data_IF_246372846151
#
_entry.id   IF_246372846151
#
_cell.length_a   1.000
_cell.length_b   1.000
_cell.length_c   1.000
_cell.angle_alpha   90.00
_cell.angle_beta   90.00
_cell.angle_gamma   90.00
#
_symmetry.space_group_name_H-M   'P 1'
#
loop_
_entity.id
_entity.type
_entity.pdbx_description
1 polymer ?
#
# COMPACT_ATOMS: atom_id res chain seq x y z
N UNK A 1 -7.49 -3.51 11.81
CA UNK A 1 -7.80 -2.68 13.08
C UNK A 1 -6.88 -3.61 13.66
N UNK A 2 -6.50 -3.20 14.74
CA UNK A 2 -5.30 -3.64 16.47
C UNK A 2 -6.39 -2.68 17.31
N UNK A 3 -6.53 -4.07 18.33
CA UNK A 3 -7.06 -4.01 19.38
C UNK A 3 -6.13 -2.77 20.03
N UNK A 4 -5.45 -2.48 19.73
CA UNK A 4 -4.54 -1.73 20.66
C UNK A 4 -4.35 -0.03 20.18
N UNK A 5 -5.44 0.29 19.31
CA UNK A 5 -5.16 0.93 18.74
C UNK A 5 -6.63 2.44 19.57
N UNK A 6 -7.29 1.43 20.58
CA UNK A 6 -8.03 1.65 21.38
C UNK A 6 -7.54 2.36 22.68
N UNK A 7 -5.99 1.62 23.36
CA UNK A 7 -5.61 2.30 24.13
C UNK A 7 -4.64 3.31 24.10
N UNK A 8 -4.21 3.70 22.95
CA UNK A 8 -3.78 5.04 22.46
C UNK A 8 -4.55 6.20 22.64
N UNK A 9 -4.21 7.04 23.20
CA UNK A 9 -4.78 8.78 22.66
C UNK A 9 -5.36 8.67 21.40
N UNK A 10 -7.18 9.05 21.48
CA UNK A 10 -7.76 9.13 20.22
C UNK A 10 -7.18 10.13 19.25
N UNK A 11 -5.96 11.13 19.91
CA UNK A 11 -5.66 11.62 18.38
C UNK A 11 -4.67 11.17 17.68
N UNK A 12 -3.88 10.47 18.38
CA UNK A 12 -2.68 9.52 18.00
C UNK A 12 -2.98 8.20 17.54
N UNK A 13 -4.45 7.94 17.74
CA UNK A 13 -4.69 6.85 16.84
C UNK A 13 -4.93 6.96 15.79
N UNK A 14 -6.23 7.85 15.51
CA UNK A 14 -6.73 8.62 14.33
C UNK A 14 -5.84 8.94 13.22
N UNK A 15 -4.66 9.48 13.85
CA UNK A 15 -2.94 9.78 12.69
C UNK A 15 -2.65 8.80 12.23
N UNK A 16 -2.40 7.49 13.30
CA UNK A 16 -1.87 6.59 12.81
C UNK A 16 -2.87 5.66 11.72
N UNK A 17 -3.83 5.89 11.93
CA UNK A 17 -5.22 5.25 11.03
C UNK A 17 -5.02 6.34 9.57
N UNK A 18 -5.09 7.42 9.70
CA UNK A 18 -4.95 7.89 8.40
C UNK A 18 -3.67 7.54 7.71
N UNK A 19 -2.41 7.23 8.46
CA UNK A 19 -1.22 6.78 7.77
C UNK A 19 -1.12 5.33 6.94
N UNK A 20 -2.27 4.36 8.07
CA UNK A 20 -2.34 3.35 7.36
C UNK A 20 -3.57 3.56 5.89
N UNK A 21 -4.25 4.31 5.72
CA UNK A 21 -5.01 4.49 4.91
C UNK A 21 -3.97 4.68 3.15
N UNK A 22 -3.29 5.83 3.63
CA UNK A 22 -2.33 6.34 3.33
C UNK A 22 -1.00 5.29 2.90
N UNK A 23 -0.13 4.24 3.60
CA UNK A 23 0.24 3.16 3.29
C UNK A 23 -0.15 2.26 2.45
N UNK A 24 -1.77 1.87 2.35
CA UNK A 24 -2.75 1.40 1.55
C UNK A 24 -2.05 1.65 0.24
N UNK A 25 -2.77 2.96 0.15
CA UNK A 25 -2.59 3.40 -1.52
C UNK A 25 -1.10 3.78 -1.96
N UNK A 26 0.07 3.76 -1.47
CA UNK A 26 1.21 3.68 -1.54
C UNK A 26 1.60 2.12 -2.06
N UNK A 27 1.23 1.51 -0.84
CA UNK A 27 1.56 0.11 -1.19
C UNK A 27 1.39 -0.51 -2.61
N UNK A 28 0.10 -0.14 -2.80
CA UNK A 28 -0.52 -0.73 -4.04
C UNK A 28 -0.51 0.04 -5.63
N UNK A 29 -0.60 1.66 -6.05
CA UNK A 29 -0.44 2.48 -6.79
C UNK A 29 0.99 3.27 -6.93
N UNK A 30 1.89 3.01 -6.17
CA UNK A 30 3.11 3.69 -6.05
C UNK A 30 3.43 3.19 -7.60
N UNK A 31 4.23 1.72 -7.33
CA UNK A 31 5.16 1.28 -8.74
C UNK A 31 4.28 1.35 -9.86
N UNK A 32 3.12 1.17 -10.25
CA UNK A 32 1.92 1.55 -11.27
C UNK A 32 1.68 3.05 -11.58
N UNK A 33 1.65 3.85 -10.56
CA UNK A 33 2.42 5.48 -10.98
C UNK A 33 3.36 5.69 -11.73
N UNK A 34 4.49 5.14 -11.05
CA UNK A 34 6.14 5.08 -11.69
C UNK A 34 5.89 4.69 -12.92
N UNK A 35 5.97 3.55 -13.14
CA UNK A 35 5.80 2.70 -14.36
C UNK A 35 4.94 3.95 -15.50
N UNK A 36 3.63 4.27 -15.25
CA UNK A 36 2.65 5.25 -16.32
C UNK A 36 3.15 6.73 -16.25
N UNK A 37 3.85 6.94 -15.21
CA UNK A 37 4.48 8.17 -15.25
C UNK A 37 5.70 8.52 -16.78
N UNK A 38 6.17 7.36 -16.24
CA UNK A 38 8.18 7.51 -16.83
C UNK A 38 7.33 6.72 -18.70
N UNK A 39 6.44 6.27 -18.76
CA UNK A 39 6.04 5.67 -19.72
C UNK A 39 5.26 6.21 -20.46
N UNK A 40 4.39 6.95 -20.11
CA UNK A 40 2.94 7.67 -20.67
C UNK A 40 3.28 9.41 -20.53
N UNK A 41 3.56 9.80 -19.71
CA UNK A 41 2.86 11.12 -19.17
C UNK A 41 4.41 11.97 -18.39
N UNK A 42 5.85 11.80 -19.35
CA UNK A 42 7.06 12.12 -18.05
C UNK A 42 6.85 13.67 -18.43
N UNK A 43 6.05 14.28 -19.17
CA UNK A 43 5.99 16.17 -19.09
C UNK A 43 5.34 16.41 -17.85
N UNK A 44 4.87 15.15 -17.01
CA UNK A 44 4.28 15.86 -15.61
C UNK A 44 5.40 15.97 -14.74
N UNK A 45 6.33 15.73 -15.13
CA UNK A 45 7.59 15.74 -14.49
C UNK A 45 8.00 17.41 -14.40
N UNK A 46 8.08 18.15 -13.18
CA UNK A 46 8.96 19.52 -13.74
C UNK A 46 10.43 19.11 -13.95
N UNK A 47 10.61 20.16 -15.02
CA UNK A 47 11.81 20.19 -15.63
C UNK A 47 13.19 19.63 -14.53
N UNK A 48 13.25 20.65 -13.38
CA UNK A 48 14.02 20.37 -12.43
C UNK A 48 14.42 18.55 -12.02
N UNK A 49 13.33 18.35 -12.35
CA UNK A 49 13.46 16.79 -11.37
C UNK A 49 13.61 15.79 -12.41
N UNK A 50 13.22 16.25 -13.49
CA UNK A 50 13.21 15.09 -14.71
C UNK A 50 14.69 15.30 -15.61
N UNK A 51 15.65 16.19 -15.64
CA UNK A 51 17.07 16.06 -16.05
C UNK A 51 17.52 14.86 -14.93
N UNK A 52 17.95 15.43 -13.40
CA UNK A 52 18.64 14.48 -13.20
C UNK A 52 17.60 12.74 -13.10
N UNK A 53 16.19 12.90 -13.31
CA UNK A 53 15.63 11.04 -13.51
C UNK A 53 16.48 10.57 -14.89
N UNK A 54 16.51 11.83 -15.90
CA UNK A 54 16.90 11.15 -17.55
C UNK A 54 18.67 10.83 -17.12
N UNK A 55 19.28 11.57 -16.35
CA UNK A 55 20.47 10.66 -16.34
C UNK A 55 20.80 9.71 -15.38
N UNK A 56 19.86 9.42 -14.65
CA UNK A 56 19.98 8.19 -13.56
C UNK A 56 19.70 6.96 -14.96
N UNK A 57 18.41 7.56 -15.59
CA UNK A 57 17.85 6.24 -16.37
C UNK A 57 18.55 6.14 -17.70
N UNK A 58 19.32 6.71 -17.81
CA UNK A 58 20.45 6.89 -19.47
C UNK A 58 21.57 5.73 -18.73
N UNK A 59 21.39 5.62 -17.41
CA UNK A 59 22.44 4.32 -17.28
C UNK A 59 22.01 3.41 -16.93
N UNK A 60 20.42 2.99 -17.12
CA UNK A 60 19.57 1.64 -17.26
C UNK A 60 19.42 1.37 -18.52
N UNK A 61 19.55 0.45 -18.80
CA UNK A 61 19.35 -0.54 -20.23
C UNK A 61 18.06 -1.28 -20.48
N UNK A 62 16.98 -1.11 -19.07
CA UNK A 62 15.54 -1.56 -18.90
C UNK A 62 14.59 -0.97 -18.81
N UNK A 63 13.53 -1.13 -19.78
CA UNK A 63 12.47 0.01 -19.45
C UNK A 63 11.82 -0.09 -18.20
N UNK A 64 11.33 1.12 -17.52
CA UNK A 64 10.61 1.14 -16.61
C UNK A 64 9.92 0.23 -15.79
N UNK A 65 8.92 -1.02 -16.87
CA UNK A 65 8.41 -1.78 -16.41
C UNK A 65 8.97 -3.05 -15.62
N UNK A 66 10.15 -3.05 -16.65
CA UNK A 66 11.21 -4.50 -16.52
C UNK A 66 11.91 -4.00 -14.94
N UNK A 67 12.46 -3.02 -15.45
CA UNK A 67 13.33 -2.22 -14.00
C UNK A 67 11.99 -2.37 -12.85
N UNK A 68 11.18 -1.91 -12.20
CA UNK A 68 10.07 -2.19 -11.49
C UNK A 68 9.91 -3.66 -11.08
N UNK A 69 9.56 -4.30 -12.27
CA UNK A 69 9.05 -5.86 -12.14
C UNK A 69 10.19 -6.61 -10.78
N UNK A 70 11.29 -6.52 -11.96
CA UNK A 70 12.46 -6.81 -11.24
C UNK A 70 13.27 -6.89 -10.12
N UNK A 71 12.66 -5.72 -9.28
CA UNK A 71 12.88 -4.76 -7.76
C UNK A 71 12.21 -4.81 -7.04
N UNK A 72 10.84 -5.70 -7.60
CA UNK A 72 9.71 -6.03 -6.85
C UNK A 72 10.06 -7.16 -6.90
N UNK A 73 10.17 -8.09 -7.50
CA UNK A 73 10.68 -9.32 -7.05
C UNK A 73 11.48 -9.62 -6.28
N UNK A 74 12.80 -8.86 -6.37
CA UNK A 74 13.36 -8.91 -5.21
C UNK A 74 13.10 -8.73 -4.07
N UNK A 75 12.64 -7.57 -3.89
CA UNK A 75 12.23 -6.94 -2.88
C UNK A 75 10.97 -8.15 -1.89
N UNK A 76 10.05 -8.64 -2.77
CA UNK A 76 9.42 -10.04 -2.71
C UNK A 76 10.54 -10.91 -1.61
N UNK A 77 11.52 -11.43 -2.20
CA UNK A 77 12.03 -12.34 -1.94
C UNK A 77 12.97 -12.05 -0.74
N UNK A 78 13.11 -10.94 -0.38
CA UNK A 78 13.92 -10.33 0.78
C UNK A 78 13.24 -10.19 1.96
N UNK A 79 11.87 -10.18 1.70
CA UNK A 79 10.66 -10.20 2.53
C UNK A 79 10.49 -11.23 3.06
N UNK A 80 10.32 -12.38 1.89
CA UNK A 80 10.17 -14.15 2.61
C UNK A 80 11.13 -14.56 2.98
N UNK A 81 11.60 -14.67 2.64
CA UNK A 81 13.37 -15.21 3.73
C UNK A 81 13.52 -14.50 4.68
N UNK A 82 13.33 -12.63 4.83
CA UNK A 82 12.99 -12.20 6.57
C UNK A 82 12.18 -12.68 7.49
N UNK A 83 10.87 -13.07 7.09
CA UNK A 83 9.58 -13.52 7.69
C UNK A 83 9.61 -15.02 8.22
N UNK A 84 10.54 -15.75 7.30
CA UNK A 84 11.05 -17.19 7.48
C UNK A 84 12.22 -17.63 8.45
N UNK A 85 13.45 -16.30 8.83
CA UNK A 85 13.86 -16.52 9.49
C UNK A 85 13.80 -16.34 11.02
N UNK A 86 14.66 -16.71 12.49
CA UNK A 86 14.91 -16.30 13.54
C UNK A 86 15.03 -14.67 13.23
N UNK A 87 14.21 -13.81 14.20
CA UNK A 87 14.76 -12.17 14.42
C UNK A 87 15.97 -11.99 14.00
N UNK A 88 16.99 -12.30 14.64
CA UNK A 88 18.51 -11.63 14.78
C UNK A 88 18.80 -11.97 13.04
N UNK A 89 18.42 -13.07 12.64
CA UNK A 89 18.89 -13.32 11.29
C UNK A 89 18.03 -12.28 9.98
N UNK A 90 16.83 -12.37 10.39
CA UNK A 90 15.50 -11.97 10.05
C UNK A 90 15.92 -10.10 9.71
N UNK A 91 16.43 -9.95 10.30
CA UNK A 91 16.60 -8.87 10.45
C UNK A 91 18.27 -8.47 9.58
N UNK A 92 19.11 -9.25 9.98
CA UNK A 92 20.27 -9.23 8.79
C UNK A 92 20.14 -9.64 7.64
N UNK A 93 19.49 -10.38 7.71
CA UNK A 93 18.39 -10.21 5.53
C UNK A 93 17.98 -8.97 5.18
N UNK A 94 17.23 -8.70 5.80
CA UNK A 94 16.72 -7.52 5.88
C UNK A 94 17.46 -5.96 5.36
N UNK A 95 18.71 -6.14 6.28
CA UNK A 95 19.51 -4.74 5.98
C UNK A 95 20.33 -5.52 4.44
N UNK A 96 21.10 -6.24 4.84
CA UNK A 96 21.81 -7.09 3.84
C UNK A 96 20.83 -6.96 2.55
N UNK A 97 19.74 -7.21 2.11
CA UNK A 97 18.75 -6.96 1.06
C UNK A 97 18.87 -5.98 0.76
N UNK A 98 18.23 -4.68 1.67
CA UNK A 98 17.79 -3.38 1.17
C UNK A 98 18.74 -3.34 0.85
N UNK A 99 20.06 -2.74 1.62
CA UNK A 99 20.93 -2.11 1.02
C UNK A 99 21.91 -2.16 0.17
N UNK A 100 22.36 -3.66 0.36
CA UNK A 100 23.47 -4.03 -0.71
C UNK A 100 22.86 -4.91 -1.89
N UNK A 101 21.80 -5.32 -1.81
CA UNK A 101 21.28 -5.47 -3.27
C UNK A 101 20.66 -4.35 -3.97
N UNK A 102 20.55 -3.35 -3.12
CA UNK A 102 20.29 -2.07 -3.64
C UNK A 102 21.28 -1.49 -4.47
N UNK A 103 22.37 -1.08 -3.91
CA UNK A 103 23.46 -0.20 -4.07
C UNK A 103 23.93 -0.85 -4.56
N UNK A 104 24.53 -2.43 -4.87
CA UNK A 104 24.88 -3.61 -6.28
C UNK A 104 24.00 -3.16 -7.60
N UNK A 105 22.90 -3.02 -7.45
CA UNK A 105 21.43 -2.60 -8.81
C UNK A 105 21.86 -1.41 -9.42
N UNK A 106 22.09 -0.25 -8.24
CA UNK A 106 22.68 0.85 -9.06
C UNK A 106 23.88 0.84 -9.95
N UNK A 107 25.15 0.39 -8.53
CA UNK A 107 26.32 0.51 -9.42
C UNK A 107 26.09 -0.65 -10.95
N UNK A 108 25.72 -1.73 -11.06
CA UNK A 108 25.54 -2.04 -12.14
C UNK A 108 25.00 -1.72 -13.05
N UNK A 109 24.19 -0.49 -13.05
CA UNK A 109 23.62 0.12 -13.68
C UNK A 109 21.90 -0.63 -14.30
N UNK A 110 21.82 -1.54 -13.56
CA UNK A 110 20.29 -2.59 -13.46
C UNK A 110 19.20 -1.59 -13.23
N UNK A 111 19.47 -0.33 -12.19
CA UNK A 111 17.80 0.18 -11.89
C UNK A 111 18.51 1.54 -11.20
N UNK A 112 17.36 2.57 -11.57
CA UNK A 112 17.88 3.96 -10.98
C UNK A 112 17.64 3.80 -10.12
N UNK A 113 18.13 5.01 -9.14
CA UNK A 113 17.91 5.52 -7.81
C UNK A 113 16.68 5.77 -7.40
N UNK A 114 15.67 6.41 -7.96
CA UNK A 114 14.37 6.53 -8.41
C UNK A 114 13.33 5.15 -7.51
N UNK A 115 13.81 4.29 -8.35
CA UNK A 115 13.10 3.10 -8.11
C UNK A 115 13.48 2.51 -7.23
N UNK A 116 14.87 2.34 -6.50
CA UNK A 116 15.09 2.28 -5.20
C UNK A 116 13.78 2.34 -4.11
N UNK A 117 14.16 3.98 -4.21
CA UNK A 117 13.18 4.85 -3.12
C UNK A 117 11.78 4.14 -3.52
N UNK A 118 11.15 4.10 -4.79
CA UNK A 118 9.53 3.65 -5.13
C UNK A 118 9.92 2.33 -4.22
N UNK A 119 10.76 1.92 -4.18
CA UNK A 119 10.17 0.03 -4.11
C UNK A 119 10.57 0.02 -2.23
N UNK A 120 11.34 1.12 -1.35
CA UNK A 120 11.48 0.76 -0.85
C UNK A 120 10.28 1.42 0.12
N UNK A 121 9.66 2.83 0.13
CA UNK A 121 8.58 3.30 0.43
C UNK A 121 7.11 2.59 0.09
N UNK A 122 7.15 1.89 -1.27
CA UNK A 122 5.90 0.55 -1.24
C UNK A 122 5.89 -0.35 -0.49
N UNK A 123 7.08 -1.15 -0.09
CA UNK A 123 7.69 -2.23 0.85
C UNK A 123 6.78 -1.71 2.51
N UNK A 124 8.00 -0.71 2.72
CA UNK A 124 7.64 -0.08 3.95
C UNK A 124 5.90 -0.05 4.58
N UNK A 125 5.30 0.95 3.37
CA UNK A 125 3.99 1.10 3.34
C UNK A 125 3.05 -0.45 3.47
N UNK A 126 3.59 -1.74 2.84
CA UNK A 126 3.29 -2.42 3.15
C UNK A 126 3.43 -3.55 4.37
N UNK A 127 4.22 -3.13 5.32
CA UNK A 127 4.68 -3.20 6.74
C UNK A 127 3.65 -2.61 7.56
N UNK A 128 3.02 -1.49 7.33
CA UNK A 128 2.17 -0.79 8.03
C UNK A 128 1.07 -1.16 8.11
N UNK A 129 0.28 -2.11 7.27
CA UNK A 129 -0.65 -3.02 7.18
C UNK A 129 -0.96 -4.11 8.26
N UNK A 130 -1.83 -3.85 9.11
CA UNK A 130 -1.62 -4.98 10.27
C UNK A 130 -2.39 -6.32 10.05
N UNK A 131 -2.57 -6.64 8.90
CA UNK A 131 -3.20 -8.20 8.74
C UNK A 131 -2.18 -8.69 7.36
N UNK A 132 -1.36 -9.01 7.79
CA UNK A 132 -0.60 -10.27 7.20
C UNK A 132 -1.57 -10.68 5.72
N UNK A 133 -2.79 -11.26 5.82
CA UNK A 133 -2.88 -11.43 4.38
C UNK A 133 -3.98 -10.40 3.87
N UNK A 134 -4.34 -9.24 4.05
CA UNK A 134 -4.70 -8.42 2.99
C UNK A 134 -3.02 -7.55 2.64
N UNK A 135 -1.99 -7.52 3.54
CA UNK A 135 -0.98 -7.48 2.92
C UNK A 135 -0.61 -7.89 1.98
N UNK A 136 -0.67 -9.30 1.89
CA UNK A 136 -0.09 -10.53 0.86
C UNK A 136 -1.41 -10.12 -0.27
N UNK A 137 -2.74 -9.70 -0.25
CA UNK A 137 -3.42 -9.24 -1.18
C UNK A 137 -3.20 -8.47 -1.67
N UNK A 138 -2.60 -7.27 -1.20
CA UNK A 138 -1.80 -5.96 -2.28
C UNK A 138 -0.84 -6.18 -2.67
N UNK A 139 0.17 -7.08 -2.39
CA UNK A 139 1.20 -7.38 -3.02
C UNK A 139 1.06 -7.79 -4.35
N UNK A 140 0.02 -8.88 -4.22
CA UNK A 140 -0.26 -10.06 -5.17
C UNK A 140 -1.21 -8.93 -6.68
N UNK A 141 -1.96 -8.00 -6.21
CA UNK A 141 -2.69 -7.65 -6.87
C UNK A 141 -2.00 -6.01 -7.46
N UNK A 142 -1.04 -5.78 -7.52
CA UNK A 142 -0.24 -4.83 -7.42
C UNK A 142 0.60 -4.96 -8.75
N UNK A 143 0.66 -6.35 -9.09
CA UNK A 143 1.59 -7.04 -10.39
C UNK A 143 0.09 -6.61 -11.36
N UNK A 144 -0.94 -7.07 -11.15
CA UNK A 144 -1.55 -6.68 -12.58
C UNK A 144 -2.24 -5.51 -12.87
N UNK A 145 -1.65 -4.62 -11.79
CA UNK A 145 -2.09 -3.08 -11.86
C UNK A 145 -1.09 -2.59 -12.69
N UNK A 146 0.70 -3.36 -12.46
CA UNK A 146 1.36 -2.92 -13.25
C UNK A 146 1.78 -3.48 -14.64
N UNK A 147 1.05 -4.34 -14.73
CA UNK A 147 0.90 -4.77 -16.32
C UNK A 147 0.05 -3.53 -17.08
N UNK A 148 -1.16 -3.68 -16.38
CA UNK A 148 -1.99 -2.62 -16.75
C UNK A 148 -1.35 -1.42 -17.49
N UNK A 149 -0.60 -0.52 -16.11
CA UNK A 149 0.05 0.04 -16.26
C UNK A 149 0.80 0.34 -17.63
N UNK A 150 1.68 -0.63 -17.31
CA UNK A 150 2.77 -0.72 -18.95
C UNK A 150 2.02 -0.57 -20.25
N UNK A 151 1.04 -1.13 -20.22
CA UNK A 151 0.46 -1.38 -21.20
C UNK A 151 -0.50 0.14 -21.72
N UNK A 152 -1.47 0.54 -20.41
CA UNK A 152 -2.16 1.96 -21.12
C UNK A 152 -2.06 3.29 -20.01
N UNK A 153 -0.48 3.14 -19.40
CA UNK A 153 -0.60 4.17 -18.53
C UNK A 153 -2.15 4.48 -17.40
N UNK A 154 -1.72 5.84 -17.14
CA UNK A 154 -3.24 6.19 -16.39
C UNK A 154 -4.37 5.58 -16.24
N UNK A 155 -4.66 5.56 -17.80
CA UNK A 155 -6.01 4.73 -17.93
C UNK A 155 -6.19 3.59 -17.85
N UNK A 156 -5.03 2.20 -17.83
CA UNK A 156 -4.85 1.16 -17.14
C UNK A 156 -4.86 0.95 -15.70
N UNK A 157 -4.27 1.94 -14.78
CA UNK A 157 -4.52 2.23 -13.64
C UNK A 157 -5.84 2.49 -13.34
N UNK A 158 -6.53 3.24 -13.78
CA UNK A 158 -7.96 3.50 -13.55
C UNK A 158 -9.04 2.80 -13.74
N UNK A 159 -8.59 1.72 -15.21
CA UNK A 159 -9.76 0.50 -14.99
C UNK A 159 -9.11 -0.12 -14.24
N UNK A 160 -7.94 -0.71 -14.06
CA UNK A 160 -7.50 -2.05 -12.83
C UNK A 160 -7.85 -1.94 -11.81
N UNK A 161 -8.07 -0.42 -11.32
CA UNK A 161 -8.55 0.43 -9.77
C UNK A 161 -10.74 0.04 -10.06
N UNK A 162 -10.85 0.32 -10.89
CA UNK A 162 -12.15 0.41 -11.19
C UNK A 162 -12.89 -1.23 -10.85
N UNK A 163 -11.73 -2.16 -11.94
CA UNK A 163 -12.53 -3.87 -11.43
C UNK A 163 -11.91 -4.68 -9.91
N UNK A 164 -11.05 -3.67 -9.68
CA UNK A 164 -10.64 -4.02 -7.74
C UNK A 164 -11.49 -4.16 -7.38
N UNK A 165 -12.51 -2.67 -7.38
CA UNK A 165 -13.16 -2.27 -6.15
C UNK A 165 -14.90 -2.84 -6.66
N UNK A 166 -15.01 -2.84 -8.02
CA UNK A 166 -16.07 -3.33 -8.14
C UNK A 166 -16.33 -5.06 -7.61
N UNK A 167 -14.69 -5.85 -7.80
CA UNK A 167 -14.98 -6.75 -7.18
C UNK A 167 -15.35 -7.32 -5.70
N UNK A 168 -14.62 -5.58 -4.95
CA UNK A 168 -14.62 -5.91 -3.44
C UNK A 168 -15.82 -5.71 -3.11
N UNK A 169 -16.76 -4.90 -3.41
CA UNK A 169 -17.85 -4.56 -3.25
C UNK A 169 -18.70 -6.01 -3.58
N UNK A 170 -18.57 -6.70 -4.79
CA UNK A 170 -19.44 -8.04 -4.60
C UNK A 170 -19.21 -8.78 -3.50
N UNK A 171 -17.65 -9.12 -2.75
CA UNK A 171 -17.57 -9.70 -1.50
C UNK A 171 -18.18 -9.70 -0.55
N UNK A 172 -18.83 -10.88 0.01
CA UNK A 172 -19.53 -10.86 1.53
C UNK A 172 -18.71 -11.32 2.37
N UNK A 173 -18.04 -10.99 3.57
CA UNK A 173 -17.80 -11.88 5.00
C UNK A 173 -18.51 -11.95 5.76
N UNK A 174 -18.66 -13.42 6.21
CA UNK A 174 -19.69 -13.37 7.17
C UNK A 174 -20.94 -13.18 6.30
N UNK A 175 -21.52 -13.32 5.66
CA UNK A 175 -23.39 -12.74 5.08
C UNK A 175 -22.92 -11.21 5.09
N UNK A 176 -22.22 -10.34 5.29
CA UNK A 176 -21.78 -9.03 5.36
C UNK A 176 -20.97 -8.16 4.16
N UNK A 177 -21.49 -7.32 3.49
CA UNK A 177 -20.75 -6.73 2.62
C UNK A 177 -19.32 -6.34 3.26
N UNK A 178 -18.61 -6.72 2.35
CA UNK A 178 -16.91 -6.77 2.73
C UNK A 178 -16.27 -5.28 2.95
N UNK A 179 -16.68 -4.19 2.02
CA UNK A 179 -16.50 -3.04 2.13
C UNK A 179 -17.31 -1.77 3.23
N UNK A 180 -18.09 -2.39 3.98
CA UNK A 180 -18.97 -1.95 5.01
C UNK A 180 -17.60 -0.94 5.59
N UNK A 181 -17.57 0.33 5.67
CA UNK A 181 -18.81 1.40 5.99
C UNK A 181 -18.91 1.97 4.54
N UNK A 182 -18.02 1.56 3.66
CA UNK A 182 -17.78 2.50 2.42
C UNK A 182 -19.03 2.17 1.02
N UNK A 183 -19.46 0.47 1.33
CA UNK A 183 -20.31 0.27 0.85
C UNK A 183 -21.02 -1.06 1.95
N UNK A 184 -22.33 -1.00 1.92
CA UNK A 184 -23.17 0.23 1.92
C UNK A 184 -23.24 1.65 2.32
N UNK A 185 -23.42 2.41 2.20
CA UNK A 185 -22.65 3.93 2.74
C UNK A 185 -23.08 4.06 3.88
N UNK A 186 -22.84 3.96 5.36
CA UNK A 186 -23.01 4.63 6.28
C UNK A 186 -22.56 5.32 7.05
N UNK A 187 -22.84 6.67 7.09
CA UNK A 187 -22.45 8.16 7.55
C UNK A 187 -22.03 8.02 9.03
N UNK A 188 -22.70 7.05 9.53
CA UNK A 188 -21.81 6.73 11.20
C UNK A 188 -20.49 5.84 11.35
N UNK A 189 -20.65 5.12 10.47
CA UNK A 189 -19.56 3.97 10.84
C UNK A 189 -18.47 4.59 10.24
N UNK A 190 -18.60 5.59 8.95
CA UNK A 190 -17.65 6.12 8.14
C UNK A 190 -16.69 6.88 9.01
N UNK A 191 -17.63 7.99 10.04
CA UNK A 191 -16.89 8.43 10.69
C UNK A 191 -15.89 8.21 11.72
N UNK A 192 -16.94 6.61 12.35
CA UNK A 192 -15.66 6.17 12.96
C UNK A 192 -14.26 5.45 12.63
N UNK A 193 -14.78 4.81 10.91
CA UNK A 193 -13.70 4.46 10.62
C UNK A 193 -12.14 5.15 10.11
N UNK A 194 -13.17 6.76 9.83
CA UNK A 194 -11.99 7.68 9.72
C UNK A 194 -10.79 8.28 11.47
N UNK A 195 -12.20 8.18 11.67
CA UNK A 195 -11.46 9.07 13.26
C UNK A 195 -11.88 8.04 14.43
N UNK A 196 -10.52 7.60 15.03
CA UNK A 196 -11.28 6.82 16.32
C UNK A 196 -12.05 7.85 17.84
N UNK A 197 -13.32 7.86 18.05
CA UNK A 197 -14.23 8.37 19.19
C UNK A 197 -13.64 8.21 20.40
N UNK A 198 -13.12 8.79 21.17
CA UNK A 198 -12.69 8.34 22.98
C UNK A 198 -14.16 7.16 23.13
N UNK A 199 -13.70 6.20 24.30
CA UNK A 199 -14.49 5.36 24.63
C UNK A 199 -15.79 6.19 24.91
N UNK A 200 -15.30 6.99 26.31
CA UNK A 200 -16.59 7.91 27.18
C UNK A 200 -17.51 8.54 26.05
N UNK A 201 -17.52 9.03 25.07
CA UNK A 201 -18.12 9.68 24.17
C UNK A 201 -19.02 8.65 22.91
N UNK A 202 -18.37 7.29 22.99
CA UNK A 202 -18.40 6.63 22.37
C UNK A 202 -20.22 5.80 22.53
N UNK A 203 -21.10 6.37 21.90
CA UNK A 203 -22.51 6.25 22.16
C UNK A 203 -23.39 5.13 21.40
N UNK A 204 -22.69 5.25 20.23
CA UNK A 204 -23.08 4.26 19.32
C UNK A 204 -22.42 2.86 19.09
N UNK A 205 -23.28 1.82 18.85
CA UNK A 205 -22.25 0.30 18.83
C UNK A 205 -22.44 0.41 17.11
N UNK A 206 -21.52 -0.48 16.60
CA UNK A 206 -20.70 -1.06 15.59
C UNK A 206 -22.31 -1.09 14.60
N UNK A 207 -22.50 -1.09 13.41
CA UNK A 207 -23.67 -1.40 12.95
C UNK A 207 -23.49 -2.97 12.15
N UNK A 208 -22.58 -3.25 12.35
CA UNK A 208 -21.34 -4.70 11.88
C UNK A 208 -22.21 -5.56 12.95
N UNK A 209 -22.00 -5.49 14.14
CA UNK A 209 -22.68 -6.22 15.30
C UNK A 209 -23.96 -6.38 15.20
N UNK A 210 -24.66 -5.97 14.13
CA UNK A 210 -26.41 -6.19 14.31
C UNK A 210 -26.85 -6.14 15.71
N UNK A 211 -26.64 -4.80 16.27
CA UNK A 211 -26.93 -5.17 17.64
C UNK A 211 -28.44 -4.96 17.78
N UNK A 212 -29.31 -5.35 18.99
CA UNK A 212 -30.94 -5.31 19.31
C UNK A 212 -30.91 -4.04 19.29
N UNK A 213 -30.08 -3.08 19.87
CA UNK A 213 -29.97 -1.55 20.50
C UNK A 213 -28.41 -1.21 20.08
N UNK A 214 -28.76 -0.33 19.21
CA UNK A 214 -28.00 0.94 18.21
C UNK A 214 -26.93 1.73 19.34
N UNK A 215 -27.60 2.32 20.67
CA UNK A 215 -27.11 2.93 21.72
C UNK A 215 -26.89 2.47 22.61
N UNK A 216 -25.57 2.11 23.09
CA UNK A 216 -25.10 1.96 24.58
C UNK A 216 -26.22 2.45 25.73
N UNK A 217 -26.58 1.46 26.74
CA UNK A 217 -27.25 2.11 27.52
C UNK A 217 -26.04 2.69 29.02
N UNK A 218 -26.46 4.17 29.35
CA UNK A 218 -25.64 4.76 29.99
C UNK A 218 -25.59 4.08 31.50
N UNK A 219 -24.67 3.76 31.89
CA UNK A 219 -24.50 3.70 33.03
C UNK A 219 -24.57 4.36 34.07
#
# INVERSE_FOLDING_TARGET
QTADDYNIRAIAASVIRLLRFGALFISLFLPALYIAILTFHYETIPLSLLIPLAETRSKVPFPPVVEAFTMELIFEVIRESGIRLPSPIGQTVGVVGGLVLGQAAVAAGIVSNVMIIVVALTGMANFIIPNFEVALAIRLVRFPLMILAAMFGIVGISVGSTILFTHLISLKSLGQPYMIPFFPFNLRDLKDAFIIMPAAIRRSRPTLAQPQQYRRKKN
#
